data_IF_147300079566
#
_entry.id   IF_147300079566
#
_cell.length_a   1.000
_cell.length_b   1.000
_cell.length_c   1.000
_cell.angle_alpha   90.00
_cell.angle_beta   90.00
_cell.angle_gamma   90.00
#
_symmetry.space_group_name_H-M   'P 1'
#
loop_
_entity.id
_entity.type
_entity.pdbx_description
1 polymer ?
#
# COMPACT_ATOMS: atom_id res chain seq x y z
N UNK A 1 -23.64 23.51 -18.00
CA UNK A 1 -22.85 24.28 -16.55
C UNK A 1 -23.15 22.94 -15.88
N UNK A 2 -21.62 21.86 -15.74
CA UNK A 2 -21.27 20.90 -14.96
C UNK A 2 -21.80 20.60 -13.80
N UNK A 3 -23.06 19.96 -13.28
CA UNK A 3 -23.40 20.27 -11.87
C UNK A 3 -22.17 19.38 -10.82
N UNK A 4 -21.49 20.45 -10.08
CA UNK A 4 -20.93 20.37 -9.06
C UNK A 4 -20.59 19.04 -8.54
N UNK A 5 -22.30 18.04 -8.00
CA UNK A 5 -22.67 17.42 -6.95
C UNK A 5 -21.93 15.96 -8.31
N UNK A 6 -21.58 16.10 -9.47
CA UNK A 6 -21.23 14.67 -10.19
C UNK A 6 -19.67 14.42 -9.99
N UNK A 7 -18.77 15.49 -9.13
CA UNK A 7 -17.85 14.97 -9.16
C UNK A 7 -17.26 14.56 -7.52
N UNK A 8 -18.39 14.10 -7.11
CA UNK A 8 -18.07 13.52 -5.52
C UNK A 8 -18.11 11.81 -5.56
N UNK A 9 -18.27 11.73 -7.26
CA UNK A 9 -18.43 10.00 -7.11
C UNK A 9 -17.34 9.78 -7.44
N UNK A 10 -16.06 10.37 -7.85
CA UNK A 10 -14.40 10.16 -8.24
C UNK A 10 -13.53 10.13 -6.88
N UNK A 11 -14.01 9.33 -5.73
CA UNK A 11 -12.79 9.07 -5.15
C UNK A 11 -13.00 7.59 -3.86
N UNK A 12 -11.47 7.49 -3.26
CA UNK A 12 -11.53 6.29 -2.57
C UNK A 12 -12.65 6.33 -1.57
N UNK A 13 -13.43 4.70 -1.84
CA UNK A 13 -14.25 3.90 -1.40
C UNK A 13 -14.40 4.12 0.39
N UNK A 14 -12.83 4.24 1.07
CA UNK A 14 -12.81 3.99 2.48
C UNK A 14 -12.93 5.66 3.37
N UNK A 15 -11.68 6.36 2.62
CA UNK A 15 -11.40 7.37 3.21
C UNK A 15 -11.29 8.85 2.16
N UNK A 16 -11.53 8.62 0.91
CA UNK A 16 -11.53 9.58 -0.01
C UNK A 16 -9.89 10.13 -0.22
N UNK A 17 -8.94 10.23 0.65
CA UNK A 17 -7.84 10.39 0.88
C UNK A 17 -6.87 10.02 0.14
N UNK A 18 -5.62 11.31 -0.76
CA UNK A 18 -4.99 10.85 -1.78
C UNK A 18 -4.24 9.25 -1.80
N UNK A 19 -3.77 8.84 -2.10
CA UNK A 19 -2.77 7.51 -2.38
C UNK A 19 -1.40 8.15 -2.97
N UNK A 20 -0.37 7.98 -2.40
CA UNK A 20 1.05 8.37 -2.83
C UNK A 20 1.95 7.54 -3.27
N UNK A 21 2.47 7.19 -4.40
CA UNK A 21 3.56 5.87 -5.08
C UNK A 21 4.28 6.65 -3.26
N UNK A 22 4.62 4.96 -2.65
CA UNK A 22 5.45 5.13 -1.62
C UNK A 22 7.44 4.98 -1.95
N UNK A 23 7.88 6.08 -1.47
CA UNK A 23 9.20 6.16 -1.88
C UNK A 23 10.24 5.03 -2.39
N UNK A 24 11.18 5.42 -2.96
CA UNK A 24 12.17 4.03 -3.09
C UNK A 24 12.97 3.64 -2.41
N UNK A 25 13.02 4.37 -0.79
CA UNK A 25 13.60 3.71 0.34
C UNK A 25 12.24 2.85 1.14
N UNK A 26 11.72 3.07 0.94
CA UNK A 26 10.32 2.58 1.62
C UNK A 26 10.15 1.16 1.23
N UNK A 27 10.09 0.95 -0.22
CA UNK A 27 9.82 -0.02 -0.78
C UNK A 27 11.09 -1.02 -0.75
N UNK A 28 12.82 -0.35 -0.78
CA UNK A 28 14.03 -1.42 -0.40
C UNK A 28 13.65 -2.05 0.75
N UNK A 29 13.03 -0.81 1.56
CA UNK A 29 12.84 -1.22 3.22
C UNK A 29 11.80 -2.61 3.19
N UNK A 30 10.81 -2.16 3.03
CA UNK A 30 9.77 -3.79 2.46
C UNK A 30 10.74 -4.85 1.85
N UNK A 31 11.64 -4.55 0.95
CA UNK A 31 11.71 -5.98 -0.10
C UNK A 31 13.09 -6.56 1.02
N UNK A 32 13.81 -5.98 2.09
CA UNK A 32 14.41 -6.25 2.76
C UNK A 32 13.57 -6.98 3.81
N UNK A 33 12.39 -6.61 4.59
CA UNK A 33 11.88 -7.35 5.89
C UNK A 33 10.75 -8.32 5.26
N UNK A 34 11.20 -8.39 3.46
CA UNK A 34 10.13 -9.63 2.95
C UNK A 34 10.78 -10.51 2.98
N UNK A 35 12.67 -10.07 2.02
CA UNK A 35 13.62 -11.25 2.32
C UNK A 35 13.79 -12.05 3.51
N UNK A 36 13.72 -11.39 4.75
CA UNK A 36 13.58 -11.98 5.97
C UNK A 36 12.81 -12.51 6.19
N UNK A 37 11.93 -12.64 5.76
CA UNK A 37 10.32 -13.47 5.93
C UNK A 37 9.45 -12.70 7.14
N UNK A 38 9.90 -11.51 7.40
CA UNK A 38 9.14 -11.07 8.83
C UNK A 38 7.70 -10.11 8.03
N UNK A 39 7.87 -9.75 7.08
CA UNK A 39 6.52 -9.06 6.34
C UNK A 39 5.47 -9.92 5.93
N UNK A 40 4.31 -9.39 6.52
CA UNK A 40 3.20 -10.63 6.44
C UNK A 40 1.97 -9.19 5.58
N UNK A 41 1.36 -9.69 4.83
CA UNK A 41 0.05 -9.07 4.78
C UNK A 41 -1.03 -8.90 6.05
N UNK A 42 -2.19 -7.86 5.82
CA UNK A 42 -3.26 -8.06 6.79
C UNK A 42 -4.01 -9.30 6.96
N UNK A 43 -3.92 -10.12 5.86
CA UNK A 43 -4.55 -11.91 6.07
C UNK A 43 -3.48 -12.50 6.74
N UNK A 44 -2.22 -12.23 7.07
CA UNK A 44 -1.34 -12.96 7.75
C UNK A 44 -0.08 -13.84 6.70
N UNK A 45 -0.63 -13.90 5.76
CA UNK A 45 0.02 -13.86 4.55
C UNK A 45 1.75 -13.72 4.44
N UNK A 46 2.28 -14.27 4.40
CA UNK A 46 3.94 -13.68 4.62
C UNK A 46 3.87 -13.39 2.48
N UNK A 47 4.52 -12.07 2.72
CA UNK A 47 4.92 -11.97 1.49
C UNK A 47 6.48 -12.57 0.84
N UNK A 48 6.05 -12.90 0.38
CA UNK A 48 7.10 -13.89 -0.44
C UNK A 48 8.11 -12.82 -1.90
N UNK A 49 7.04 -12.29 -2.75
CA UNK A 49 7.59 -11.80 -3.67
C UNK A 49 7.71 -10.66 -3.86
N UNK A 50 9.05 -10.13 -4.25
CA UNK A 50 9.54 -8.79 -4.13
C UNK A 50 8.54 -7.84 -4.43
N UNK A 51 8.65 -6.22 -3.74
CA UNK A 51 7.79 -5.20 -4.51
C UNK A 51 8.14 -4.40 -5.48
N UNK A 52 7.76 -4.10 -6.22
CA UNK A 52 8.46 -2.83 -7.52
C UNK A 52 8.18 -1.77 -7.07
N UNK A 53 6.69 -1.44 -6.25
CA UNK A 53 6.19 -0.30 -5.87
C UNK A 53 5.28 -0.45 -4.87
N UNK A 54 4.66 0.60 -4.05
CA UNK A 54 4.07 0.82 -3.45
C UNK A 54 2.93 1.51 -3.19
N UNK A 55 1.41 1.51 -2.82
CA UNK A 55 0.94 2.76 -2.40
C UNK A 55 0.94 3.10 -1.33
N UNK A 56 0.92 4.11 -0.49
CA UNK A 56 0.96 4.81 0.96
C UNK A 56 -0.30 5.83 0.92
N UNK A 57 -1.58 5.89 1.72
CA UNK A 57 -2.34 6.47 1.85
C UNK A 57 -1.68 7.72 2.56
N UNK A 58 -2.19 9.17 2.09
CA UNK A 58 -1.50 10.60 3.15
C UNK A 58 -2.03 10.30 4.33
N UNK A 59 -0.33 9.93 5.28
CA UNK A 59 -1.10 9.83 7.09
C UNK A 59 -1.30 7.97 7.15
N UNK A 60 -0.95 7.30 6.16
CA UNK A 60 -1.51 6.14 6.19
C UNK A 60 -0.07 5.06 7.22
N UNK A 61 -0.33 4.59 7.60
CA UNK A 61 0.60 3.33 8.66
C UNK A 61 0.33 2.12 7.95
N UNK A 62 0.22 2.23 6.47
CA UNK A 62 -0.09 0.72 5.76
C UNK A 62 0.46 1.26 4.49
N UNK A 63 0.83 -0.11 3.73
CA UNK A 63 1.51 0.10 2.08
C UNK A 63 0.69 -0.91 1.05
N UNK A 64 -0.02 -0.45 0.37
CA UNK A 64 -0.76 -1.00 -0.65
C UNK A 64 0.69 -1.65 -1.69
N UNK A 65 0.66 -3.23 -2.26
CA UNK A 65 1.87 -3.15 -2.87
C UNK A 65 1.55 -3.36 -4.07
N UNK A 66 2.41 -2.86 -5.27
CA UNK A 66 2.61 -2.95 -6.21
C UNK A 66 3.06 -4.19 -7.31
N UNK A 67 2.52 -5.44 -8.39
CA UNK A 67 2.80 -6.18 -8.88
C UNK A 67 2.65 -6.27 -10.16
N UNK A 68 3.74 -6.15 -10.93
CA UNK A 68 3.79 -5.79 -12.25
C UNK A 68 2.93 -4.67 -12.65
N UNK A 69 3.06 -3.56 -12.35
CA UNK A 69 2.78 -2.27 -12.68
C UNK A 69 1.41 -2.01 -11.75
N UNK A 70 1.11 -3.37 -11.36
CA UNK A 70 -0.41 -3.12 -10.37
C UNK A 70 -1.25 -2.65 -9.53
N UNK A 71 -0.71 -1.71 -8.98
CA UNK A 71 -1.61 -2.03 -7.31
C UNK A 71 -2.48 -2.52 -6.53
N UNK A 72 -2.23 -3.76 -5.91
CA UNK A 72 -3.44 -3.84 -4.97
C UNK A 72 -3.68 -3.36 -3.67
N UNK A 73 -5.21 -2.65 -4.64
CA UNK A 73 -6.19 -2.16 -3.50
C UNK A 73 -7.00 -2.70 -2.51
N UNK A 74 -6.46 -3.95 -2.51
CA UNK A 74 -6.93 -4.84 -1.06
C UNK A 74 -6.66 -4.76 -0.10
N UNK A 75 -7.51 -4.34 1.47
CA UNK A 75 -7.50 -4.08 2.68
C UNK A 75 -6.95 -5.60 3.07
N UNK A 76 -7.06 -6.44 2.37
CA UNK A 76 -6.58 -7.91 3.07
C UNK A 76 -4.63 -8.00 2.77
N UNK A 77 -4.72 -7.43 1.62
CA UNK A 77 -3.25 -7.57 1.02
C UNK A 77 -2.41 -6.27 1.16
N UNK A 78 -3.29 -5.43 2.13
CA UNK A 78 -2.53 -4.25 2.64
C UNK A 78 -1.44 -5.06 3.74
N UNK A 79 0.41 -3.78 3.32
CA UNK A 79 1.08 -4.05 4.45
C UNK A 79 1.34 -3.23 5.47
N UNK A 80 1.55 -3.38 6.36
CA UNK A 80 1.06 -2.88 7.77
C UNK A 80 2.98 -2.21 7.94
N UNK A 81 3.51 -0.82 7.99
CA UNK A 81 4.57 -0.64 7.78
C UNK A 81 5.38 -0.36 8.96
N UNK A 82 4.24 -0.50 9.98
CA UNK A 82 4.97 -0.59 11.60
C UNK A 82 5.37 -1.99 11.98
N UNK A 83 5.44 -3.21 10.75
CA UNK A 83 5.93 -4.55 10.83
C UNK A 83 7.54 -3.82 10.42
N UNK A 84 8.20 -3.13 10.03
CA UNK A 84 9.21 -2.74 9.37
C UNK A 84 10.18 -2.57 10.58
N UNK A 85 9.28 -1.98 11.64
CA UNK A 85 10.49 -1.86 13.00
C UNK A 85 10.78 -2.83 13.68
N UNK A 86 10.23 -3.86 13.43
CA UNK A 86 9.93 -5.00 14.59
C UNK A 86 10.93 -6.41 13.67
N UNK A 87 11.72 -5.93 12.78
CA UNK A 87 12.43 -7.27 11.75
C UNK A 87 14.10 -6.84 12.52
#
# INVERSE_FOLDING_TARGET
MIDENLLKVLSCPISHAPLRLADAETVARLNRGIAAGCVQDRSGRAVEKPLEGGLVPDGGDFLYPIFNDIPVLLPDEAIDLAQLEQC
#
